data_IF_639551179956
#
_entry.id   IF_639551179956
#
_cell.length_a   1.000
_cell.length_b   1.000
_cell.length_c   1.000
_cell.angle_alpha   90.00
_cell.angle_beta   90.00
_cell.angle_gamma   90.00
#
_symmetry.space_group_name_H-M   'P 1'
#
loop_
_entity.id
_entity.type
_entity.pdbx_description
1 polymer ?
#
# COMPACT_ATOMS: atom_id res chain seq x y z
N UNK A 1 2.06 0.22 9.26
CA UNK A 1 2.73 1.35 8.76
C UNK A 1 3.96 2.00 9.62
N UNK A 2 4.99 2.39 8.86
CA UNK A 2 6.05 3.03 9.64
C UNK A 2 7.24 3.12 8.60
N UNK A 3 7.35 2.35 7.69
CA UNK A 3 8.50 1.97 6.51
C UNK A 3 8.40 3.33 5.71
N UNK A 4 6.92 3.48 5.00
CA UNK A 4 6.16 4.44 4.53
C UNK A 4 5.90 3.18 3.21
N UNK A 5 6.86 1.60 3.03
CA UNK A 5 6.55 1.33 2.12
C UNK A 5 5.29 0.18 1.49
N UNK A 6 4.50 0.36 0.78
CA UNK A 6 3.43 -0.64 0.74
C UNK A 6 3.98 -2.23 0.97
N UNK A 7 3.13 -3.53 1.92
CA UNK A 7 3.55 -4.66 1.50
C UNK A 7 2.34 -5.29 1.90
N UNK A 8 2.17 -6.52 1.42
CA UNK A 8 1.19 -7.28 2.14
C UNK A 8 1.75 -9.06 1.67
N UNK A 9 2.26 -9.67 2.75
CA UNK A 9 2.88 -10.82 2.64
C UNK A 9 2.50 -11.64 3.87
N UNK A 10 2.89 -13.20 3.76
CA UNK A 10 2.74 -14.25 5.01
C UNK A 10 4.09 -14.68 5.60
N UNK A 11 3.75 -14.29 7.10
CA UNK A 11 5.47 -14.80 7.03
C UNK A 11 5.21 -16.87 7.48
N UNK A 12 6.25 -17.15 7.69
CA UNK A 12 6.63 -18.65 7.62
C UNK A 12 5.47 -19.94 7.96
N UNK A 13 4.84 -19.08 9.37
CA UNK A 13 3.79 -19.41 10.02
C UNK A 13 2.84 -19.32 9.55
N UNK A 14 2.58 -18.54 8.52
CA UNK A 14 1.24 -18.34 7.75
C UNK A 14 0.59 -16.91 8.28
N UNK A 15 0.84 -16.09 8.84
CA UNK A 15 0.14 -14.83 9.73
C UNK A 15 0.54 -13.67 8.51
N UNK A 16 -0.68 -13.06 8.38
CA UNK A 16 -0.65 -12.20 7.47
C UNK A 16 -0.20 -10.98 7.49
N UNK A 17 0.32 -10.34 7.50
CA UNK A 17 1.18 -8.97 7.82
C UNK A 17 0.64 -7.52 6.73
N UNK A 18 0.32 -6.86 7.00
CA UNK A 18 -0.17 -5.76 6.35
C UNK A 18 0.56 -4.78 6.60
N UNK A 19 1.38 -4.23 5.79
CA UNK A 19 1.77 -2.25 5.63
C UNK A 19 0.87 -2.03 4.72
N UNK A 20 -0.18 -0.76 4.95
CA UNK A 20 -0.92 -0.50 3.76
C UNK A 20 0.30 1.09 2.92
N UNK A 21 1.26 1.18 3.61
CA UNK A 21 2.05 2.83 3.11
C UNK A 21 2.28 3.32 3.43
N UNK A 22 2.30 4.66 2.96
CA UNK A 22 1.63 6.05 3.47
C UNK A 22 1.02 6.65 2.71
N UNK A 23 -0.83 6.78 2.90
CA UNK A 23 -1.55 7.69 2.23
C UNK A 23 -0.95 9.21 1.25
N UNK A 24 -0.27 9.53 1.87
CA UNK A 24 0.51 11.02 1.36
C UNK A 24 1.33 10.41 -0.05
N UNK A 25 1.76 9.27 -0.14
CA UNK A 25 2.56 9.20 -1.10
C UNK A 25 4.16 9.98 -1.03
N UNK A 26 4.45 10.82 0.15
CA UNK A 26 5.87 11.59 0.07
C UNK A 26 7.08 10.96 0.03
N UNK A 27 7.53 9.54 0.58
CA UNK A 27 8.67 9.26 0.49
C UNK A 27 8.85 8.52 -1.22
N UNK A 28 7.69 7.83 -1.36
CA UNK A 28 7.66 6.38 -1.89
C UNK A 28 7.36 7.30 -3.40
N UNK A 29 6.64 7.91 -3.84
CA UNK A 29 5.87 8.69 -4.88
C UNK A 29 4.91 7.97 -5.40
N UNK A 30 3.90 7.47 -4.04
CA UNK A 30 3.10 6.27 -4.45
C UNK A 30 2.25 5.75 -3.07
N UNK A 31 0.98 7.15 -3.23
CA UNK A 31 -0.14 6.52 -2.50
C UNK A 31 -0.89 5.83 -2.38
N UNK A 32 -0.92 5.32 -1.14
CA UNK A 32 -2.07 3.69 -1.02
C UNK A 32 -2.11 3.71 0.10
N UNK A 33 -3.45 2.79 -0.09
CA UNK A 33 -3.92 2.70 1.08
C UNK A 33 -4.03 1.00 1.03
N UNK A 34 -4.85 0.02 2.05
CA UNK A 34 -5.04 -1.27 1.79
C UNK A 34 -6.15 -1.39 2.75
N UNK A 35 -6.79 -2.89 1.71
CA UNK A 35 -7.77 -3.45 2.39
C UNK A 35 -7.97 -4.70 2.79
N UNK A 36 -9.01 -4.83 3.78
CA UNK A 36 -9.11 -6.44 4.04
C UNK A 36 -10.12 -6.49 4.52
N UNK A 37 -10.29 -8.09 3.94
CA UNK A 37 -11.79 -8.51 3.65
C UNK A 37 -11.49 -9.95 5.51
N UNK A 38 -12.49 -9.63 5.99
CA UNK A 38 -12.35 -10.62 7.04
C UNK A 38 -12.67 -11.56 7.11
N UNK A 39 -14.14 -11.99 5.95
CA UNK A 39 -14.40 -13.15 5.78
C UNK A 39 -13.23 -14.28 4.55
N UNK A 40 -12.93 -13.45 3.93
CA UNK A 40 -12.13 -13.95 2.99
C UNK A 40 -10.70 -14.23 3.39
N UNK A 41 -10.15 -13.37 4.13
CA UNK A 41 -8.68 -13.04 5.19
C UNK A 41 -7.85 -12.77 3.64
N UNK A 42 -8.62 -12.01 2.77
CA UNK A 42 -7.78 -11.23 1.80
C UNK A 42 -7.39 -9.88 2.07
N UNK A 43 -6.04 -9.83 1.44
CA UNK A 43 -5.68 -8.26 1.99
C UNK A 43 -5.48 -7.65 0.50
N UNK A 44 -5.84 -6.72 0.22
CA UNK A 44 -5.45 -5.57 -0.87
C UNK A 44 -4.39 -4.36 -1.14
N UNK A 45 -3.05 -4.01 -1.19
CA UNK A 45 -3.08 -2.78 -1.71
C UNK A 45 -3.86 -1.75 -2.69
N UNK A 46 -4.44 -0.82 -2.55
CA UNK A 46 -4.90 0.35 -3.33
C UNK A 46 -4.30 1.36 -3.71
N UNK A 47 -3.44 1.54 -5.41
CA UNK A 47 -3.12 2.85 -5.37
C UNK A 47 -4.07 4.17 -5.34
N UNK A 48 -3.84 5.05 -4.94
CA UNK A 48 -4.84 6.16 -4.59
C UNK A 48 -4.36 7.15 -5.77
N UNK A 49 -3.32 7.16 -7.07
CA UNK A 49 -3.24 7.92 -8.44
C UNK A 49 -4.50 7.36 -8.74
N UNK A 50 -4.61 8.29 -10.05
CA UNK A 50 -5.85 8.17 -10.81
C UNK A 50 -4.67 6.99 -12.19
N UNK A 51 -4.76 6.79 -13.12
CA UNK A 51 -3.85 5.91 -14.09
C UNK A 51 -4.17 7.74 -14.86
N UNK A 52 -2.87 8.39 -15.20
CA UNK A 52 -2.95 9.22 -15.94
C UNK A 52 -2.11 10.11 -15.08
N UNK A 53 -2.32 10.29 -13.67
CA UNK A 53 -1.77 11.49 -13.29
C UNK A 53 0.02 11.37 -13.16
N UNK A 54 0.29 12.24 -13.51
CA UNK A 54 2.07 12.46 -13.71
C UNK A 54 2.28 13.32 -12.31
N UNK A 55 3.27 13.26 -11.45
CA UNK A 55 3.63 13.94 -10.75
C UNK A 55 4.28 14.86 -11.27
N UNK A 56 3.52 16.52 -10.58
CA UNK A 56 4.56 17.57 -10.78
C UNK A 56 5.84 17.80 -10.63
N UNK A 57 6.49 16.61 -10.11
CA UNK A 57 8.26 17.13 -9.70
C UNK A 57 9.03 16.63 -10.77
N UNK A 58 8.95 16.89 -11.74
CA UNK A 58 9.82 17.26 -12.49
C UNK A 58 11.00 18.65 -12.23
N UNK A 59 12.15 18.15 -11.74
CA UNK A 59 12.95 19.03 -12.11
C UNK A 59 13.69 18.86 -13.16
#
# INVERSE_FOLDING_TARGET
>A
GHTHKPRVHHDEQGHLYINPGETAGWTFNRPTIATFDTVSRHARIIDLRRAGDVSPLTD
#
